data_IF_341997151080
#
_entry.id   IF_341997151080
#
_cell.length_a   1.000
_cell.length_b   1.000
_cell.length_c   1.000
_cell.angle_alpha   90.00
_cell.angle_beta   90.00
_cell.angle_gamma   90.00
#
_symmetry.space_group_name_H-M   'P 1'
#
loop_
_entity.id
_entity.type
_entity.pdbx_description
1 polymer ?
#
# COMPACT_ATOMS: atom_id res chain seq x y z
N UNK A 1 -27.05 -4.37 0.27
CA UNK A 1 -26.04 -4.75 -1.04
C UNK A 1 -26.08 -6.23 -1.26
N UNK A 2 -25.75 -6.54 -1.93
CA UNK A 2 -24.77 -7.89 -1.64
C UNK A 2 -23.74 -8.08 -1.49
N UNK A 3 -23.44 -9.07 -0.24
CA UNK A 3 -22.68 -9.34 0.78
C UNK A 3 -21.49 -9.80 -0.16
N UNK A 4 -21.20 -10.03 -1.72
CA UNK A 4 -19.71 -10.18 -2.28
C UNK A 4 -19.28 -8.65 -3.01
N UNK A 5 -20.02 -7.80 -2.97
CA UNK A 5 -19.77 -6.23 -3.11
C UNK A 5 -18.80 -5.61 -2.34
N UNK A 6 -19.47 -5.89 -0.75
CA UNK A 6 -18.90 -5.27 0.65
C UNK A 6 -17.22 -6.05 0.62
N UNK A 7 -17.34 -7.30 0.08
CA UNK A 7 -15.93 -7.49 0.56
C UNK A 7 -14.82 -7.32 -0.99
N UNK A 8 -15.46 -6.66 -1.92
CA UNK A 8 -14.79 -6.47 -3.37
C UNK A 8 -14.83 -4.99 -3.02
N UNK A 9 -15.53 -3.76 -2.24
CA UNK A 9 -15.54 -2.20 -1.80
C UNK A 9 -14.33 -2.82 -0.29
N UNK A 10 -12.88 -3.22 -0.30
CA UNK A 10 -12.13 -3.53 0.91
C UNK A 10 -10.83 -2.54 0.52
N UNK A 11 -9.59 -3.61 1.56
CA UNK A 11 -8.43 -2.73 1.11
C UNK A 11 -7.83 -3.53 -0.02
N UNK A 12 -8.45 -4.59 -0.96
CA UNK A 12 -7.96 -5.30 -2.14
C UNK A 12 -8.32 -4.04 -3.39
N UNK A 13 -9.43 -3.51 -3.47
CA UNK A 13 -9.59 -2.48 -4.49
C UNK A 13 -9.01 -1.46 -3.97
N UNK A 14 -8.66 -0.63 -3.10
CA UNK A 14 -8.00 0.52 -2.68
C UNK A 14 -6.47 -0.21 -3.35
N UNK A 15 -5.72 -1.12 -3.06
CA UNK A 15 -4.41 -1.44 -3.39
C UNK A 15 -4.13 -1.51 -4.64
N UNK A 16 -5.25 -2.23 -5.36
CA UNK A 16 -4.95 -2.53 -6.93
C UNK A 16 -5.10 -1.14 -8.18
N UNK A 17 -6.44 0.14 -7.49
CA UNK A 17 -6.33 0.83 -7.79
C UNK A 17 -4.85 1.98 -7.58
N UNK A 18 -4.45 1.73 -6.70
CA UNK A 18 -2.99 1.77 -6.29
C UNK A 18 -1.84 1.41 -7.44
N UNK A 19 -1.74 0.04 -7.12
CA UNK A 19 -0.73 -0.81 -7.94
C UNK A 19 -1.00 -0.21 -9.34
N UNK A 20 -2.52 -0.12 -9.97
CA UNK A 20 -2.68 0.16 -11.02
C UNK A 20 -2.23 1.97 -11.88
N UNK A 21 -1.94 2.84 -10.65
CA UNK A 21 -1.68 3.67 -10.69
C UNK A 21 0.03 3.77 -10.77
N UNK A 22 0.44 3.54 -10.42
CA UNK A 22 2.00 2.79 -10.10
C UNK A 22 2.58 2.06 -11.70
N UNK A 23 1.48 1.37 -11.96
CA UNK A 23 1.87 0.34 -13.22
C UNK A 23 1.94 1.66 -14.45
N UNK A 24 1.07 2.52 -14.23
CA UNK A 24 0.98 3.31 -15.56
C UNK A 24 2.18 4.44 -15.46
N UNK A 25 2.60 4.78 -14.43
CA UNK A 25 3.68 5.67 -14.27
C UNK A 25 4.87 4.94 -14.27
N UNK A 26 5.20 3.85 -14.39
CA UNK A 26 6.09 2.95 -14.22
C UNK A 26 6.15 2.41 -16.08
N UNK A 27 5.17 2.07 -16.46
CA UNK A 27 5.15 1.89 -18.12
C UNK A 27 5.20 3.13 -18.57
N UNK A 28 4.42 4.86 -18.26
CA UNK A 28 4.88 5.86 -18.93
C UNK A 28 6.40 6.62 -18.56
N UNK A 29 7.08 5.51 -17.69
CA UNK A 29 8.08 6.51 -17.60
C UNK A 29 9.13 5.69 -18.57
N UNK A 30 8.71 6.08 -19.82
CA UNK A 30 9.59 5.90 -20.97
C UNK A 30 10.60 7.63 -21.54
N UNK A 31 11.63 7.33 -21.80
CA UNK A 31 12.81 8.63 -21.27
C UNK A 31 12.04 10.05 -22.50
N UNK A 32 12.03 11.09 -21.69
CA UNK A 32 12.52 11.38 -20.41
C UNK A 32 11.61 12.81 -20.31
N UNK A 33 10.94 11.72 -18.99
CA UNK A 33 10.28 12.56 -17.73
C UNK A 33 10.73 12.34 -16.60
N UNK A 34 11.87 13.63 -16.24
CA UNK A 34 12.27 13.78 -14.63
C UNK A 34 11.33 13.96 -13.95
N UNK A 35 10.12 14.43 -14.11
CA UNK A 35 9.14 14.64 -12.68
C UNK A 35 8.50 13.11 -12.43
N UNK A 36 8.58 12.40 -13.10
CA UNK A 36 8.17 10.84 -13.13
C UNK A 36 8.89 10.35 -12.34
N UNK A 37 10.52 10.26 -12.56
CA UNK A 37 11.59 9.63 -11.40
C UNK A 37 11.50 9.85 -10.43
N UNK A 38 10.80 11.23 -9.95
CA UNK A 38 11.13 11.71 -8.27
C UNK A 38 10.29 11.18 -7.61
N UNK A 39 8.72 11.04 -8.57
CA UNK A 39 7.40 10.30 -7.71
C UNK A 39 8.07 8.56 -7.89
N UNK A 40 8.25 8.10 -8.22
CA UNK A 40 9.31 6.77 -8.41
C UNK A 40 10.11 6.66 -7.12
N UNK A 41 11.10 7.84 -7.13
CA UNK A 41 12.12 7.51 -5.78
C UNK A 41 11.44 7.87 -4.75
N UNK A 42 10.16 8.31 -4.44
CA UNK A 42 9.46 8.50 -3.59
C UNK A 42 8.79 7.79 -3.02
N UNK A 43 8.06 6.35 -3.88
CA UNK A 43 7.28 5.83 -3.80
C UNK A 43 7.59 4.96 -2.57
N UNK A 44 8.64 4.88 -1.78
CA UNK A 44 8.41 3.80 -0.69
C UNK A 44 7.56 4.77 0.51
N UNK A 45 7.93 5.98 0.39
CA UNK A 45 6.60 6.69 1.07
C UNK A 45 5.50 6.63 1.14
N UNK A 46 5.05 6.78 -0.42
CA UNK A 46 3.61 6.57 -1.10
C UNK A 46 3.05 5.56 -0.31
N UNK A 47 3.65 4.36 -0.40
CA UNK A 47 3.75 3.41 -0.04
C UNK A 47 3.73 3.51 1.33
N UNK A 48 4.47 3.72 2.25
CA UNK A 48 3.79 3.60 3.71
C UNK A 48 2.39 4.82 3.93
N UNK A 49 2.04 5.99 3.42
CA UNK A 49 1.43 6.58 3.62
C UNK A 49 -0.15 5.67 3.41
N UNK A 50 0.04 4.92 2.09
CA UNK A 50 -1.14 4.21 1.42
C UNK A 50 -1.10 3.24 2.67
N UNK A 51 -0.96 2.55 2.79
CA UNK A 51 -0.39 1.10 4.18
C UNK A 51 -0.96 1.96 5.69
N UNK A 52 -0.90 3.30 5.47
CA UNK A 52 -1.50 4.27 7.03
C UNK A 52 -3.22 4.18 6.94
N UNK A 53 -3.46 4.61 4.99
CA UNK A 53 -4.63 5.31 4.85
C UNK A 53 -5.48 4.11 4.61
N UNK A 54 -4.72 2.69 4.49
CA UNK A 54 -5.74 1.56 4.16
C UNK A 54 -6.48 1.30 5.99
N UNK A 55 -6.01 1.41 7.20
CA UNK A 55 -6.81 1.99 8.36
C UNK A 55 -7.89 2.51 8.38
N UNK A 56 -8.00 3.86 7.50
CA UNK A 56 -9.13 4.51 7.59
C UNK A 56 -10.51 3.97 7.67
N UNK A 57 -10.00 2.97 6.56
CA UNK A 57 -10.95 2.01 6.31
C UNK A 57 -12.05 1.23 7.66
N UNK A 58 -11.10 0.99 8.48
CA UNK A 58 -11.86 0.22 9.60
C UNK A 58 -12.85 1.44 10.62
N UNK A 59 -13.12 2.85 10.02
CA UNK A 59 -13.83 3.54 10.34
C UNK A 59 -15.31 4.12 9.74
N UNK A 60 -14.95 3.11 8.52
CA UNK A 60 -16.39 3.56 7.67
C UNK A 60 -17.01 2.41 7.75
N UNK A 61 -18.42 2.87 8.80
CA UNK A 61 -19.95 1.98 8.82
C UNK A 61 -20.43 1.29 7.24
N UNK A 62 -20.33 0.20 8.04
CA UNK A 62 -21.01 -1.34 7.08
C UNK A 62 -20.07 -1.79 6.35
N UNK A 63 -18.65 -1.96 6.70
CA UNK A 63 -17.85 -2.76 6.51
C UNK A 63 -17.47 -3.42 7.50
N UNK A 64 -17.56 -4.91 6.91
CA UNK A 64 -17.34 -6.09 7.41
C UNK A 64 -16.02 -6.17 8.31
N UNK A 65 -16.32 -6.32 9.66
CA UNK A 65 -14.42 -6.02 10.30
C UNK A 65 -14.42 -7.42 11.15
N UNK A 66 -14.93 -8.62 10.61
CA UNK A 66 -14.50 -10.14 11.13
C UNK A 66 -13.33 -10.30 10.92
N UNK A 67 -12.74 -10.40 9.64
CA UNK A 67 -11.68 -10.67 8.61
C UNK A 67 -11.23 -9.46 7.76
N UNK A 68 -11.00 -8.13 8.46
CA UNK A 68 -10.75 -7.18 7.92
C UNK A 68 -9.67 -6.74 8.09
N UNK A 69 -9.16 -7.18 9.27
CA UNK A 69 -7.35 -6.92 9.62
C UNK A 69 -6.49 -7.85 9.09
N UNK A 70 -7.46 -9.08 9.31
CA UNK A 70 -6.25 -10.39 8.51
C UNK A 70 -6.28 -10.10 6.65
N UNK A 71 -6.99 -9.53 6.17
CA UNK A 71 -6.85 -8.57 4.69
C UNK A 71 -6.08 -7.90 4.50
N UNK A 72 -6.06 -7.08 5.25
CA UNK A 72 -5.13 -5.53 5.41
C UNK A 72 -3.96 -6.07 5.27
N UNK A 73 -3.56 -7.18 6.42
CA UNK A 73 -2.05 -7.26 6.47
C UNK A 73 -1.95 -8.04 5.37
N UNK A 74 -2.67 -9.15 4.52
CA UNK A 74 -2.00 -10.21 3.38
C UNK A 74 -2.49 -9.16 2.54
N UNK A 75 -3.44 -8.06 1.68
CA UNK A 75 -3.15 -7.53 0.97
C UNK A 75 -1.73 -6.29 0.84
N UNK A 76 -1.90 -5.61 2.25
CA UNK A 76 -1.10 -4.47 2.30
C UNK A 76 0.35 -4.95 1.72
N UNK A 77 0.73 -6.14 2.11
CA UNK A 77 1.97 -6.75 2.34
C UNK A 77 2.79 -7.45 0.67
N UNK A 78 1.37 -7.78 0.26
CA UNK A 78 1.30 -8.68 -1.28
C UNK A 78 1.55 -7.53 -2.23
N UNK A 79 0.37 -6.47 -1.89
CA UNK A 79 0.53 -5.13 -3.03
C UNK A 79 1.56 -4.04 -2.86
N UNK A 80 2.24 -3.87 -1.40
CA UNK A 80 3.25 -3.16 -1.50
C UNK A 80 4.81 -4.03 -1.82
N UNK A 81 4.59 -5.16 -1.57
CA UNK A 81 5.78 -6.08 -2.52
C UNK A 81 5.44 -5.62 -4.29
N UNK A 82 4.64 -5.94 -4.13
CA UNK A 82 4.39 -5.74 -6.02
C UNK A 82 4.51 -4.19 -6.45
N UNK A 83 4.21 -3.25 -5.71
CA UNK A 83 4.50 -1.80 -6.02
C UNK A 83 6.06 -1.24 -5.98
N UNK A 84 6.54 -1.68 -4.74
CA UNK A 84 7.87 -1.33 -4.83
C UNK A 84 8.84 -2.30 -5.99
N UNK A 85 8.23 -3.63 -6.15
CA UNK A 85 9.08 -4.22 -6.83
C UNK A 85 9.33 -3.16 -8.35
N UNK A 86 8.06 -3.17 -9.03
CA UNK A 86 7.49 -2.61 -9.85
C UNK A 86 8.33 -1.25 -10.48
N UNK A 87 7.88 -0.40 -9.58
CA UNK A 87 8.28 0.87 -9.58
C UNK A 87 9.79 1.47 -9.23
N UNK A 88 10.09 0.43 -8.34
CA UNK A 88 11.56 0.83 -8.25
C UNK A 88 12.51 0.42 -9.05
N UNK A 89 11.95 -0.83 -9.86
CA UNK A 89 12.33 -2.11 -11.16
C UNK A 89 12.12 -0.58 -11.93
N UNK A 90 11.72 0.17 -12.31
CA UNK A 90 11.27 1.09 -13.76
C UNK A 90 12.12 2.26 -13.47
N UNK A 91 13.27 2.40 -12.55
CA UNK A 91 13.77 3.85 -12.00
C UNK A 91 15.18 3.22 -12.72
N UNK A 92 15.56 4.33 -13.89
CA UNK A 92 16.93 3.80 -14.86
C UNK A 92 18.22 3.48 -14.53
N UNK A 93 18.38 4.08 -13.03
CA UNK A 93 19.52 4.50 -12.11
C UNK A 93 19.48 3.82 -10.97
N UNK A 94 19.90 1.90 -11.32
CA UNK A 94 19.80 1.29 -10.31
C UNK A 94 21.13 1.30 -9.11
N UNK A 95 20.70 2.44 -8.87
CA UNK A 95 21.79 2.58 -7.64
C UNK A 95 21.70 1.94 -6.10
N UNK A 96 22.74 1.45 -5.43
CA UNK A 96 22.28 1.27 -4.26
C UNK A 96 21.42 1.53 -3.65
N UNK A 97 20.54 3.00 -3.53
CA UNK A 97 19.53 3.79 -2.82
C UNK A 97 18.50 2.24 -3.03
N UNK A 98 18.14 2.14 -4.37
CA UNK A 98 16.60 1.86 -4.60
C UNK A 98 16.61 -0.07 -3.99
N UNK A 99 17.53 -0.36 -3.49
CA UNK A 99 17.48 -1.80 -2.97
C UNK A 99 17.05 -1.02 -1.68
N UNK A 100 17.61 -0.65 -0.81
CA UNK A 100 17.52 0.21 0.24
C UNK A 100 16.65 0.87 0.62
N UNK A 101 15.69 1.68 -0.62
CA UNK A 101 14.43 2.08 -0.48
C UNK A 101 13.51 1.15 -0.42
N UNK A 102 13.60 -0.32 -1.15
CA UNK A 102 12.33 -1.26 -0.69
C UNK A 102 12.63 -1.89 0.75
N UNK A 103 13.59 -2.25 1.09
CA UNK A 103 14.22 -2.81 2.17
C UNK A 103 13.42 -1.81 3.24
N UNK A 104 13.41 -0.18 3.12
CA UNK A 104 13.05 0.47 4.11
C UNK A 104 11.45 0.68 4.11
N UNK A 105 11.02 0.75 2.87
CA UNK A 105 9.25 0.15 2.73
C UNK A 105 8.60 -0.56 2.93
N UNK A 106 9.39 -1.98 2.63
CA UNK A 106 8.56 -3.01 3.61
C UNK A 106 8.53 -2.68 5.17
N UNK A 107 10.13 -2.60 5.48
CA UNK A 107 9.94 -2.56 7.01
C UNK A 107 9.19 -1.65 7.46
N UNK A 108 9.06 -0.82 7.17
CA UNK A 108 7.67 0.22 7.89
C UNK A 108 6.41 0.12 7.24
N UNK A 109 6.11 -0.48 6.48
CA UNK A 109 5.06 -0.65 5.93
C UNK A 109 4.37 -2.16 6.89
N UNK A 110 5.24 -2.87 7.30
CA UNK A 110 5.28 -3.64 8.49
C UNK A 110 4.72 -3.45 10.12
N UNK A 111 5.61 -2.36 9.99
CA UNK A 111 5.67 -1.60 11.16
C UNK A 111 4.21 -1.02 11.31
N UNK A 112 3.55 -0.25 10.22
CA UNK A 112 2.31 0.40 10.01
C UNK A 112 1.32 -0.53 10.38
N UNK A 113 1.35 -1.87 9.80
CA UNK A 113 0.56 -2.77 9.89
C UNK A 113 0.39 -3.40 11.48
N UNK A 114 1.92 -3.39 12.18
CA UNK A 114 1.75 -3.89 13.59
C UNK A 114 0.92 -2.71 14.38
N UNK A 115 1.28 -1.41 14.07
CA UNK A 115 0.86 -0.16 15.15
C UNK A 115 -0.66 -0.01 14.87
N UNK A 116 -0.85 -0.11 13.70
CA UNK A 116 -2.37 0.12 13.36
C UNK A 116 -3.25 -1.17 13.73
N UNK A 117 -2.31 -2.33 13.68
CA UNK A 117 -3.15 -3.59 14.21
C UNK A 117 -3.08 -3.48 15.61
N UNK A 118 -2.46 -2.60 16.39
CA UNK A 118 -2.52 -2.40 18.00
C UNK A 118 -3.63 -1.73 18.22
N UNK A 119 -3.22 -0.49 17.50
CA UNK A 119 -4.04 0.68 17.90
C UNK A 119 -5.98 0.54 17.68
N UNK A 120 -6.46 -0.26 15.79
CA UNK A 120 -7.46 -0.91 16.26
C UNK A 120 -8.16 -2.20 17.17
N UNK A 121 -7.49 -2.75 17.65
CA UNK A 121 -7.51 -3.84 19.13
C UNK A 121 -7.87 -2.56 20.31
N UNK A 122 -6.48 -1.76 20.77
CA UNK A 122 -7.57 -0.99 22.15
C UNK A 122 -8.59 -0.48 22.09
N UNK A 123 -8.70 0.24 20.52
CA UNK A 123 -10.15 1.00 20.18
C UNK A 123 -11.36 -0.07 20.39
N UNK A 124 -11.19 -1.59 19.83
CA UNK A 124 -12.35 -2.59 19.82
C UNK A 124 -12.36 -2.93 21.62
N UNK A 125 -11.25 -2.42 22.43
CA UNK A 125 -11.38 -2.80 23.52
C UNK A 125 -12.09 -1.97 24.85
N UNK A 126 -12.42 -0.45 24.03
CA UNK A 126 -13.09 0.91 25.05
C UNK A 126 -14.45 0.94 24.17
N UNK A 127 -14.62 0.06 23.86
CA UNK A 127 -16.47 0.61 22.83
C UNK A 127 -17.30 -0.56 23.05
#
# INVERSE_FOLDING_TARGET
>A
MPRYLQLLIGPEVYWLALYGIVALLAKANVPPAYPTNKILDMLWVHVILAAVLVFALWFIPGVEKSWLLLRVWIVSLVMAHFMLEKGLGALKDQNPGVGTAYIIGIIFVFFVLLVGSVAVKIWQWRS
#
